data_IF_002612493116
#
_entry.id   IF_002612493116
#
_cell.length_a   1.000
_cell.length_b   1.000
_cell.length_c   1.000
_cell.angle_alpha   90.00
_cell.angle_beta   90.00
_cell.angle_gamma   90.00
#
_symmetry.space_group_name_H-M   'P 1'
#
loop_
_entity.id
_entity.type
_entity.pdbx_description
1 polymer ?
#
# COMPACT_ATOMS: atom_id res chain seq x y z
N UNK A 1 -1.79 -12.81 -3.27
CA UNK A 1 -3.60 -12.31 -3.21
C UNK A 1 -3.96 -12.06 -2.25
N UNK A 2 -5.09 -10.49 -2.38
CA UNK A 2 -5.33 -9.97 -1.07
C UNK A 2 -6.92 -10.43 -1.20
N UNK A 3 -6.80 -11.34 0.18
CA UNK A 3 -8.29 -11.62 0.82
C UNK A 3 -9.68 -10.80 0.73
N UNK A 4 -10.51 -10.57 0.06
CA UNK A 4 -11.20 -9.86 0.40
C UNK A 4 -12.55 -10.32 1.34
N UNK A 5 -12.95 -9.83 2.57
CA UNK A 5 -13.37 -9.88 3.44
C UNK A 5 -15.26 -9.15 3.95
N UNK A 6 -14.92 -8.23 2.95
CA UNK A 6 -16.51 -7.06 3.40
C UNK A 6 -16.85 -7.04 2.26
N UNK A 7 -17.98 -6.49 1.76
CA UNK A 7 -19.02 -6.94 0.54
C UNK A 7 -19.70 -4.78 0.80
N UNK A 8 -19.25 -4.13 -0.16
CA UNK A 8 -19.62 -2.75 -0.09
C UNK A 8 -21.08 -3.19 -1.73
N UNK A 9 -22.21 -2.66 -0.88
CA UNK A 9 -23.00 -2.58 -2.40
C UNK A 9 -23.52 -1.01 -2.67
N UNK A 10 -23.54 -0.60 -4.12
CA UNK A 10 -24.19 0.87 -4.42
C UNK A 10 -24.56 0.75 -5.73
N UNK A 11 -25.39 1.79 -5.85
CA UNK A 11 -26.26 1.58 -7.27
C UNK A 11 -25.72 2.81 -8.18
N UNK A 12 -25.43 1.87 -9.79
CA UNK A 12 -25.06 2.84 -10.70
C UNK A 12 -26.28 3.08 -11.56
N UNK A 13 -25.88 4.47 -12.56
CA UNK A 13 -26.71 4.58 -13.70
C UNK A 13 -26.59 3.17 -14.71
N UNK A 14 -27.37 3.39 -15.48
CA UNK A 14 -27.63 1.69 -16.43
C UNK A 14 -26.04 2.77 -17.52
N UNK A 15 -25.95 3.56 -18.05
CA UNK A 15 -24.80 4.07 -18.62
C UNK A 15 -23.77 3.89 -18.16
N UNK A 16 -23.09 3.94 -16.68
CA UNK A 16 -22.11 3.83 -15.66
C UNK A 16 -21.49 2.43 -16.17
N UNK A 17 -22.61 1.66 -15.74
CA UNK A 17 -22.76 0.20 -15.76
C UNK A 17 -22.29 -0.46 -17.09
N UNK A 18 -22.86 -0.15 -17.89
CA UNK A 18 -22.49 -0.41 -19.38
C UNK A 18 -20.88 0.02 -19.76
N UNK A 19 -20.71 1.18 -19.30
CA UNK A 19 -19.12 1.68 -19.76
C UNK A 19 -18.30 0.73 -19.05
N UNK A 20 -18.38 0.85 -17.49
CA UNK A 20 -17.58 -0.39 -16.97
C UNK A 20 -17.30 -1.93 -17.21
N UNK A 21 -18.83 -2.34 -17.93
CA UNK A 21 -18.49 -3.67 -18.56
C UNK A 21 -17.75 -3.34 -19.64
N UNK A 22 -18.05 -2.95 -20.32
CA UNK A 22 -17.45 -2.52 -21.66
C UNK A 22 -15.65 -3.00 -21.54
N UNK A 23 -15.39 -1.88 -20.37
CA UNK A 23 -14.24 -1.50 -20.19
C UNK A 23 -13.33 -2.53 -19.74
N UNK A 24 -13.88 -3.63 -18.91
CA UNK A 24 -13.79 -4.81 -18.22
C UNK A 24 -13.51 -5.82 -19.43
N UNK A 25 -14.38 -5.97 -20.08
CA UNK A 25 -14.58 -6.83 -21.14
C UNK A 25 -13.37 -6.68 -21.79
N UNK A 26 -13.03 -5.44 -22.47
CA UNK A 26 -11.92 -5.19 -23.62
C UNK A 26 -10.24 -5.51 -22.62
N UNK A 27 -9.69 -5.09 -21.59
CA UNK A 27 -9.33 -5.82 -20.51
C UNK A 27 -9.07 -7.35 -20.32
N UNK A 28 -9.98 -7.67 -20.35
CA UNK A 28 -10.33 -9.61 -19.98
C UNK A 28 -10.20 -9.71 -18.56
N UNK A 29 -10.74 -8.35 -17.93
CA UNK A 29 -10.47 -8.42 -16.24
C UNK A 29 -11.96 -8.19 -15.42
N UNK A 30 -12.50 -8.90 -14.72
CA UNK A 30 -13.36 -8.80 -13.78
C UNK A 30 -13.90 -7.42 -13.45
N UNK A 31 -15.00 -6.51 -13.32
CA UNK A 31 -15.39 -5.47 -13.23
C UNK A 31 -15.22 -5.07 -11.72
N UNK A 32 -15.38 -6.08 -10.77
CA UNK A 32 -15.33 -5.85 -9.46
C UNK A 32 -13.65 -5.38 -9.13
N UNK A 33 -12.60 -5.84 -9.60
CA UNK A 33 -11.25 -5.39 -10.28
C UNK A 33 -11.20 -3.99 -10.19
N UNK A 34 -11.61 -3.98 -11.50
CA UNK A 34 -11.79 -2.25 -11.86
C UNK A 34 -12.22 -1.09 -10.70
N UNK A 35 -13.48 -1.82 -9.88
CA UNK A 35 -13.84 -1.00 -9.01
C UNK A 35 -12.83 -0.62 -7.84
N UNK A 36 -12.67 -1.97 -7.77
CA UNK A 36 -11.53 -2.09 -6.31
C UNK A 36 -10.08 -1.19 -6.47
N UNK A 37 -9.76 -1.60 -7.90
CA UNK A 37 -8.90 -0.38 -8.13
C UNK A 37 -8.94 1.19 -8.01
N UNK A 38 -9.76 1.51 -8.64
CA UNK A 38 -10.32 2.62 -8.95
C UNK A 38 -10.75 3.63 -6.91
N UNK A 39 -10.98 2.89 -6.60
CA UNK A 39 -11.02 2.99 -4.99
C UNK A 39 -9.89 3.06 -4.56
N UNK A 40 -9.14 2.08 -4.26
CA UNK A 40 -7.77 2.21 -4.45
C UNK A 40 -7.46 3.65 -4.86
N UNK A 41 -7.21 3.77 -6.19
CA UNK A 41 -6.56 5.04 -6.72
C UNK A 41 -6.93 6.10 -6.10
N UNK A 42 -8.10 6.17 -5.70
CA UNK A 42 -8.88 7.79 -4.88
C UNK A 42 -8.48 8.19 -3.99
N UNK A 43 -9.08 6.81 -2.94
CA UNK A 43 -8.92 6.98 -1.36
C UNK A 43 -7.80 6.80 -0.46
N UNK A 44 -6.88 5.70 -0.84
CA UNK A 44 -6.40 4.36 0.19
C UNK A 44 -4.53 5.40 -0.61
N UNK A 45 -4.25 5.54 -1.68
CA UNK A 45 -2.53 5.82 -2.62
C UNK A 45 -2.60 6.94 -1.61
N UNK A 46 -3.14 8.20 -1.64
CA UNK A 46 -2.48 9.40 -1.31
C UNK A 46 -2.65 9.05 0.68
N UNK A 47 -3.55 8.37 1.37
CA UNK A 47 -3.68 7.98 2.77
C UNK A 47 -2.68 7.53 3.12
N UNK A 48 -1.88 6.86 2.14
CA UNK A 48 -0.88 5.46 2.53
C UNK A 48 0.25 5.88 2.65
N UNK A 49 0.52 7.31 1.15
CA UNK A 49 1.95 7.82 1.62
C UNK A 49 2.02 8.82 2.58
N UNK A 50 0.67 9.59 2.84
CA UNK A 50 1.24 10.08 4.31
C UNK A 50 1.17 9.14 5.26
N UNK A 51 0.89 8.14 5.73
CA UNK A 51 0.67 6.84 6.59
C UNK A 51 2.78 7.01 6.72
N UNK A 52 3.34 6.74 5.66
CA UNK A 52 4.23 6.46 5.46
C UNK A 52 5.24 7.29 5.65
N UNK A 53 5.15 8.67 5.59
CA UNK A 53 5.96 9.80 5.49
C UNK A 53 5.72 10.56 7.30
N UNK A 54 4.73 9.64 7.94
CA UNK A 54 4.17 10.05 9.04
C UNK A 54 4.94 9.31 9.98
N UNK A 55 4.85 7.77 9.31
CA UNK A 55 6.00 6.81 10.74
C UNK A 55 7.31 6.85 10.21
N UNK A 56 7.58 7.61 8.75
CA UNK A 56 9.00 7.46 8.75
C UNK A 56 9.77 9.35 9.66
N UNK A 57 8.89 10.10 10.46
CA UNK A 57 9.13 11.29 10.54
C UNK A 57 9.30 10.52 12.26
N UNK A 58 8.48 9.67 12.58
CA UNK A 58 8.57 9.71 13.95
C UNK A 58 9.78 8.33 14.02
N UNK A 59 10.17 7.75 13.15
CA UNK A 59 11.30 6.93 13.36
C UNK A 59 12.43 7.74 12.85
N UNK A 60 12.47 9.10 12.28
CA UNK A 60 14.08 9.93 12.74
C UNK A 60 14.25 10.47 13.82
N UNK A 61 13.12 11.08 14.30
CA UNK A 61 12.24 11.76 15.72
C UNK A 61 13.36 11.16 16.69
N UNK A 62 13.32 9.72 16.24
CA UNK A 62 13.48 8.51 17.71
C UNK A 62 14.62 9.09 18.09
N UNK A 63 15.84 9.61 17.13
CA UNK A 63 17.24 10.02 17.56
C UNK A 63 17.81 9.06 18.25
N UNK A 64 17.59 7.28 17.67
CA UNK A 64 17.93 6.39 18.31
C UNK A 64 19.35 6.56 18.55
N UNK A 65 20.31 6.13 19.78
CA UNK A 65 21.52 6.48 19.73
C UNK A 65 21.64 5.30 19.00
N UNK A 66 22.68 5.84 17.44
CA UNK A 66 23.22 4.88 16.71
C UNK A 66 24.86 5.37 17.05
N UNK A 67 25.64 3.91 17.24
CA UNK A 67 26.85 4.22 17.39
C UNK A 67 27.43 4.65 15.92
N UNK A 68 29.07 5.24 16.39
CA UNK A 68 29.19 5.57 14.64
C UNK A 68 29.42 4.00 13.75
N UNK A 69 29.67 3.76 12.54
CA UNK A 69 29.46 2.94 11.79
C UNK A 69 30.77 1.84 12.26
N UNK A 70 32.07 2.28 12.56
CA UNK A 70 33.40 1.54 13.19
C UNK A 70 33.16 0.74 13.93
N UNK A 71 32.42 1.45 14.77
CA UNK A 71 31.71 0.71 16.31
C UNK A 71 30.67 -0.62 15.70
N UNK A 72 30.00 -0.16 14.90
CA UNK A 72 28.68 -1.47 14.65
C UNK A 72 29.20 -2.33 13.58
N UNK A 73 30.06 -1.95 12.64
CA UNK A 73 30.85 -3.04 12.17
C UNK A 73 31.88 -3.83 12.98
N UNK A 74 32.48 -3.63 14.09
CA UNK A 74 33.23 -4.23 15.09
C UNK A 74 32.05 -5.35 15.92
N UNK A 75 31.06 -4.78 16.41
CA UNK A 75 30.09 -5.59 17.10
C UNK A 75 29.53 -6.52 16.16
N UNK A 76 29.47 -6.13 14.84
CA UNK A 76 28.43 -7.41 14.27
C UNK A 76 29.26 -8.37 13.93
N UNK A 77 30.96 -7.94 13.20
CA UNK A 77 31.74 -9.15 13.15
C UNK A 77 32.16 -10.08 14.25
N UNK A 78 32.03 -9.41 15.66
CA UNK A 78 31.99 -10.10 16.90
C UNK A 78 31.06 -10.57 16.91
N UNK A 79 29.57 -10.86 17.19
CA UNK A 79 28.57 -11.49 16.92
C UNK A 79 28.72 -12.61 16.14
N UNK A 80 29.17 -12.85 15.05
CA UNK A 80 29.23 -13.66 13.68
C UNK A 80 30.23 -14.43 14.25
N UNK A 81 31.10 -14.22 14.96
CA UNK A 81 32.34 -14.79 15.44
C UNK A 81 32.19 -16.08 16.51
N UNK A 82 31.05 -15.58 17.60
CA UNK A 82 30.91 -16.46 18.53
C UNK A 82 30.13 -17.50 18.25
#
# INVERSE_FOLDING_TARGET
>A
MATYTKRIQTVLTAEQYQALTELADKQGRPLSLLVREAIEKVYFEQAALERRQAALARLLALQAPVSDWEQMEEEIVRGANA
#
